data_IF_144650531482
#
_entry.id   IF_144650531482
#
_cell.length_a   1.000
_cell.length_b   1.000
_cell.length_c   1.000
_cell.angle_alpha   90.00
_cell.angle_beta   90.00
_cell.angle_gamma   90.00
#
_symmetry.space_group_name_H-M   'P 1'
#
loop_
_entity.id
_entity.type
_entity.pdbx_description
1 polymer ?
#
# COMPACT_ATOMS: atom_id res chain seq x y z
N UNK A 1 -9.91 14.90 15.58
CA UNK A 1 -8.37 14.79 14.69
C UNK A 1 -9.19 14.07 13.39
N UNK A 2 -7.97 15.08 12.69
CA UNK A 2 -8.71 15.22 10.96
C UNK A 2 -7.77 13.98 10.72
N UNK A 3 -8.50 13.14 10.40
CA UNK A 3 -7.31 11.82 9.79
C UNK A 3 -7.29 11.93 8.47
N UNK A 4 -6.35 12.84 7.88
CA UNK A 4 -5.64 13.14 6.45
C UNK A 4 -4.73 11.97 5.94
N UNK A 5 -4.92 10.84 6.28
CA UNK A 5 -4.15 9.98 5.70
C UNK A 5 -5.34 8.69 5.35
N UNK A 6 -4.22 8.45 4.04
CA UNK A 6 -5.26 7.08 3.06
C UNK A 6 -4.38 6.15 2.78
N UNK A 7 -5.08 5.22 4.08
CA UNK A 7 -4.49 3.73 4.03
C UNK A 7 -4.83 2.96 2.54
N UNK A 8 -3.75 2.11 1.78
CA UNK A 8 -4.53 1.18 0.85
C UNK A 8 -3.13 -0.10 1.00
N UNK A 9 -4.16 -1.17 0.43
CA UNK A 9 -3.31 -2.45 -0.01
C UNK A 9 -3.28 -2.54 -1.76
N UNK A 10 -1.89 -2.61 -1.82
CA UNK A 10 -1.27 -2.45 -3.22
C UNK A 10 -0.96 -3.98 -3.67
N UNK A 11 -0.93 -4.30 -4.74
CA UNK A 11 -0.15 -5.44 -5.37
C UNK A 11 1.22 -5.06 -5.77
N UNK A 12 2.03 -6.16 -5.60
CA UNK A 12 3.49 -5.58 -6.29
C UNK A 12 3.57 -4.72 -7.11
N UNK A 13 2.76 -5.24 -8.32
CA UNK A 13 3.14 -4.94 -9.49
C UNK A 13 2.41 -3.22 -9.39
N UNK A 14 1.51 -2.85 -8.70
CA UNK A 14 1.10 -0.89 -8.36
C UNK A 14 2.39 -0.79 -7.41
N UNK A 15 3.42 -0.93 -7.40
CA UNK A 15 4.39 -0.50 -6.10
C UNK A 15 4.68 1.23 -6.31
N UNK A 16 5.38 0.88 -7.33
CA UNK A 16 5.98 2.16 -8.04
C UNK A 16 4.48 3.30 -8.38
N UNK A 17 3.20 2.62 -8.91
CA UNK A 17 2.20 3.78 -9.00
C UNK A 17 2.02 4.27 -7.69
N UNK A 18 1.73 4.33 -7.38
CA UNK A 18 1.31 3.95 -5.53
C UNK A 18 2.91 5.04 -5.10
N UNK A 19 4.07 4.83 -4.88
CA UNK A 19 5.13 5.78 -4.75
C UNK A 19 5.22 6.72 -5.29
N UNK A 20 5.21 6.69 -7.21
CA UNK A 20 5.16 7.79 -7.86
C UNK A 20 3.86 9.33 -7.13
N UNK A 21 2.92 8.09 -6.84
CA UNK A 21 1.68 9.03 -6.35
C UNK A 21 1.88 9.70 -4.51
N UNK A 22 2.99 9.39 -4.20
CA UNK A 22 2.99 10.39 -2.87
C UNK A 22 3.05 9.43 -1.88
N UNK A 23 2.59 8.11 -1.91
CA UNK A 23 2.48 6.99 -0.73
C UNK A 23 3.79 6.42 -0.56
N UNK A 24 3.75 6.38 0.93
CA UNK A 24 4.96 5.77 1.92
C UNK A 24 4.67 4.39 1.88
N UNK A 25 5.71 3.37 1.33
CA UNK A 25 5.48 1.98 2.31
C UNK A 25 5.80 2.11 3.40
N UNK A 26 4.49 1.34 3.89
CA UNK A 26 4.85 1.33 5.65
C UNK A 26 4.98 -0.13 5.38
N UNK A 27 4.45 -1.83 5.54
CA UNK A 27 4.12 -3.03 5.34
C UNK A 27 4.33 -3.94 3.81
N UNK A 28 5.30 -4.87 4.06
CA UNK A 28 4.98 -5.81 2.86
C UNK A 28 4.12 -7.05 3.59
N UNK A 29 3.14 -7.72 3.27
CA UNK A 29 2.72 -8.65 3.70
C UNK A 29 2.96 -9.99 2.70
N UNK A 30 3.30 -11.25 3.54
CA UNK A 30 2.50 -12.31 2.34
C UNK A 30 1.57 -13.09 2.61
N UNK A 31 0.69 -13.26 1.46
CA UNK A 31 -0.37 -13.75 1.34
C UNK A 31 -0.83 -15.04 0.79
N UNK A 32 -1.18 -16.23 1.46
CA UNK A 32 -2.00 -17.50 0.30
C UNK A 32 -3.33 -17.11 0.01
N UNK A 33 -3.12 -17.19 -1.23
CA UNK A 33 -4.53 -17.48 -1.74
C UNK A 33 -4.26 -18.34 -3.01
N UNK A 34 -5.44 -19.18 -2.63
CA UNK A 34 -5.78 -20.26 -4.02
C UNK A 34 -4.54 -21.27 -3.89
N UNK A 35 -3.91 -21.32 -2.77
CA UNK A 35 -2.54 -22.30 -2.85
C UNK A 35 -1.08 -21.20 -3.64
N UNK A 36 -1.31 -19.97 -3.14
CA UNK A 36 -0.40 -19.38 -4.42
C UNK A 36 0.73 -18.41 -3.08
N UNK A 37 1.67 -18.20 -3.46
CA UNK A 37 2.13 -17.17 -2.29
C UNK A 37 2.05 -15.85 -3.33
N UNK A 38 1.35 -14.46 -2.55
CA UNK A 38 1.19 -13.53 -2.93
C UNK A 38 1.71 -12.47 -2.30
N UNK A 39 2.44 -11.48 -2.59
CA UNK A 39 2.86 -10.60 -1.63
C UNK A 39 2.11 -9.53 -2.18
N UNK A 40 1.35 -8.47 -0.98
CA UNK A 40 0.55 -7.55 -1.04
C UNK A 40 1.88 -5.87 -0.41
N UNK A 41 1.29 -5.13 -0.39
CA UNK A 41 1.69 -3.84 0.17
C UNK A 41 1.06 -3.48 0.50
N UNK A 42 1.18 -2.57 1.93
CA UNK A 42 0.76 -1.87 2.87
C UNK A 42 0.91 -0.57 2.70
N UNK A 43 0.44 0.97 1.78
CA UNK A 43 0.92 2.22 1.88
C UNK A 43 -0.11 3.13 2.62
N UNK A 44 0.80 4.12 2.48
CA UNK A 44 -0.12 5.46 3.47
C UNK A 44 0.55 6.69 2.75
N UNK A 45 -0.58 7.75 2.85
CA UNK A 45 -0.35 8.79 1.95
C UNK A 45 -0.68 10.06 2.64
N UNK A 46 -0.06 10.90 3.38
CA UNK A 46 -0.40 11.98 3.86
C UNK A 46 -1.03 12.73 2.90
N UNK A 47 -2.45 13.74 3.28
CA UNK A 47 -3.05 14.82 2.77
C UNK A 47 -2.75 16.06 2.97
N UNK A 48 -2.14 16.28 2.52
CA UNK A 48 -2.12 17.94 2.82
C UNK A 48 -3.18 19.18 3.15
N UNK A 49 -3.88 19.73 3.91
CA UNK A 49 -4.59 21.10 3.69
C UNK A 49 -3.68 22.07 2.71
#
# INVERSE_FOLDING_TARGET
YLHNEIYTFASLSAKDFFLKNGFELIRENKIIKEGQNLKKIFNEKRCGL
#
